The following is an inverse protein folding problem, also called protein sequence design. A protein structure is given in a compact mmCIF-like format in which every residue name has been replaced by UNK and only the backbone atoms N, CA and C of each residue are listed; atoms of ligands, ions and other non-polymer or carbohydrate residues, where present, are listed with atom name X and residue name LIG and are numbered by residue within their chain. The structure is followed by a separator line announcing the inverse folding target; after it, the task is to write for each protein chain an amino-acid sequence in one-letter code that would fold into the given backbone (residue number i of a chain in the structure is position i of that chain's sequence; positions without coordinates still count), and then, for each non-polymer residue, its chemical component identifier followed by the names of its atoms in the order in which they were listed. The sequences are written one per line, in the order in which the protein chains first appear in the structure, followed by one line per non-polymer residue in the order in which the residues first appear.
data_IF_028414983977
#
_entry.id   IF_028414983977
#
_cell.length_a   1.000
_cell.length_b   1.000
_cell.length_c   1.000
_cell.angle_alpha   90.00
_cell.angle_beta   90.00
_cell.angle_gamma   90.00
#
_symmetry.space_group_name_H-M   'P 1'
#
loop_
_entity.id
_entity.type
_entity.pdbx_description
1 polymer ?
#
# COMPACT_ATOMS: atom_id res chain seq x y z
N UNK A 1 1.42 -23.43 16.08
CA UNK A 1 2.03 -22.54 15.86
C UNK A 1 1.39 -22.39 13.91
N UNK A 2 1.09 -20.54 14.09
CA UNK A 2 0.95 -19.67 12.50
C UNK A 2 1.84 -19.70 12.01
N UNK A 3 2.02 -19.57 10.78
CA UNK A 3 3.19 -19.29 9.64
C UNK A 3 3.65 -17.84 10.01
N UNK A 4 3.19 -16.72 10.87
CA UNK A 4 3.80 -15.73 11.08
C UNK A 4 4.90 -15.84 12.79
N UNK A 5 4.05 -16.92 13.38
CA UNK A 5 5.14 -16.93 14.54
C UNK A 5 6.37 -17.61 14.06
N UNK A 6 6.35 -18.54 13.01
CA UNK A 6 7.28 -19.13 12.43
C UNK A 6 8.51 -17.96 11.70
N UNK A 7 7.80 -17.09 10.93
CA UNK A 7 8.71 -16.12 10.46
C UNK A 7 8.99 -14.95 11.67
N UNK A 8 8.63 -15.33 12.90
CA UNK A 8 8.70 -14.07 13.90
C UNK A 8 9.86 -14.90 14.67
N UNK A 9 10.33 -16.33 14.98
CA UNK A 9 11.77 -16.75 15.26
C UNK A 9 12.70 -16.59 14.47
N UNK A 10 12.39 -16.17 13.25
CA UNK A 10 13.55 -15.84 12.51
C UNK A 10 13.92 -14.47 12.09
N UNK A 11 13.50 -13.85 13.39
CA UNK A 11 13.32 -12.19 12.91
C UNK A 11 12.69 -11.33 11.78
N UNK A 12 12.02 -11.59 11.71
CA UNK A 12 10.78 -11.43 10.83
C UNK A 12 9.14 -11.04 11.20
N UNK A 13 8.54 -10.07 11.30
CA UNK A 13 7.61 -9.45 12.40
C UNK A 13 6.83 -9.86 11.20
N UNK A 14 5.87 -10.10 10.87
CA UNK A 14 4.45 -9.54 10.19
C UNK A 14 3.46 -8.78 10.93
N UNK A 15 2.89 -7.60 10.80
CA UNK A 15 1.19 -7.04 10.67
C UNK A 15 0.32 -7.89 9.93
N UNK A 16 -0.37 -7.86 10.71
CA UNK A 16 -2.28 -7.98 10.11
C UNK A 16 -2.54 -6.85 9.09
N UNK A 17 -2.69 -7.02 7.79
CA UNK A 17 -2.87 -6.11 6.92
C UNK A 17 -4.65 -5.72 7.36
N UNK A 18 -5.16 -4.42 6.86
CA UNK A 18 -6.40 -3.68 7.13
C UNK A 18 -7.06 -4.79 6.02
N UNK A 19 -8.16 -5.33 6.44
CA UNK A 19 -9.27 -6.08 5.37
C UNK A 19 -10.57 -5.02 5.13
N UNK A 20 -10.60 -4.18 5.54
CA UNK A 20 -11.72 -2.64 4.66
C UNK A 20 -11.47 -3.16 3.09
N UNK A 21 -11.96 -3.87 2.14
CA UNK A 21 -12.25 -3.86 0.72
C UNK A 21 -11.79 -2.74 0.00
N UNK A 22 -13.47 -2.19 0.47
CA UNK A 22 -13.77 -1.12 0.05
C UNK A 22 -13.27 0.34 -0.06
N UNK A 23 -12.30 0.54 1.17
CA UNK A 23 -11.81 2.08 1.30
C UNK A 23 -10.34 1.45 0.64
N UNK A 24 -9.80 0.52 0.46
CA UNK A 24 -8.87 -0.08 0.23
C UNK A 24 -9.03 0.20 -1.30
N UNK A 25 -10.06 -0.42 -2.04
CA UNK A 25 -10.04 0.05 -3.60
C UNK A 25 -10.61 1.53 -3.90
N UNK A 26 -10.94 2.40 -2.94
CA UNK A 26 -11.51 3.75 -3.06
C UNK A 26 -9.65 4.40 -2.87
N UNK A 27 -8.95 3.89 -1.95
CA UNK A 27 -7.94 4.57 -1.72
C UNK A 27 -6.75 4.17 -2.88
N UNK A 28 -6.79 2.86 -3.70
CA UNK A 28 -6.30 2.39 -4.68
C UNK A 28 -6.58 3.47 -5.72
N UNK A 29 -8.12 3.69 -6.12
CA UNK A 29 -8.40 5.12 -7.37
C UNK A 29 -7.76 6.22 -7.34
N UNK A 30 -7.35 6.60 -5.96
CA UNK A 30 -6.89 8.12 -5.24
C UNK A 30 -5.63 8.47 -5.77
N UNK A 31 -4.55 7.29 -5.31
CA UNK A 31 -3.46 7.19 -5.89
C UNK A 31 -3.13 6.78 -7.13
N UNK A 32 -3.64 6.08 -8.00
CA UNK A 32 -3.70 5.83 -9.47
C UNK A 32 -3.74 7.07 -10.24
N UNK A 33 -5.36 7.58 -9.57
CA UNK A 33 -5.29 9.18 -10.15
C UNK A 33 -4.36 9.88 -10.96
N UNK A 34 -4.35 10.71 -12.03
CA UNK A 34 -3.87 11.70 -12.65
C UNK A 34 -4.31 12.33 -13.50
N UNK A 35 -4.49 13.85 -13.65
CA UNK A 35 -4.96 14.36 -14.55
C UNK A 35 -3.72 15.43 -14.65
N UNK A 36 -4.33 16.49 -15.90
CA UNK A 36 -3.47 17.79 -16.06
C UNK A 36 -2.68 18.68 -14.69
N UNK A 37 -3.53 19.00 -13.20
CA UNK A 37 -3.46 18.82 -12.27
C UNK A 37 -2.77 18.21 -11.49
N UNK A 38 -2.86 17.15 -11.63
CA UNK A 38 -2.57 16.15 -10.33
C UNK A 38 -1.67 14.97 -10.71
N UNK A 39 -0.51 14.67 -10.30
CA UNK A 39 0.30 13.57 -10.67
C UNK A 39 0.06 12.15 -9.60
N UNK A 40 -0.08 10.91 -10.34
CA UNK A 40 -0.37 9.83 -9.77
C UNK A 40 0.38 9.69 -8.45
N UNK A 41 0.10 9.10 -7.49
CA UNK A 41 0.75 8.87 -5.91
C UNK A 41 1.29 7.15 -6.17
N UNK A 42 0.74 6.38 -6.57
CA UNK A 42 1.06 5.09 -7.12
C UNK A 42 1.65 5.19 -8.59
N UNK A 43 3.28 4.72 -8.86
CA UNK A 43 3.32 4.28 -10.18
C UNK A 43 4.50 2.94 -9.99
N UNK A 44 3.95 2.26 -11.11
CA UNK A 44 4.60 1.19 -11.29
C UNK A 44 6.30 1.09 -12.18
N UNK A 45 7.10 0.74 -12.21
CA UNK A 45 8.13 0.14 -12.87
C UNK A 45 7.65 -0.44 -13.99
N UNK A 46 8.00 -0.19 -15.51
CA UNK A 46 8.05 -1.49 -16.46
C UNK A 46 8.32 -2.54 -15.82
N UNK A 47 9.25 -3.24 -15.19
CA UNK A 47 9.71 -4.01 -15.03
C UNK A 47 8.48 -4.56 -13.88
N UNK A 48 7.31 -4.44 -13.33
CA UNK A 48 6.59 -5.31 -12.39
C UNK A 48 5.48 -5.61 -13.96
N UNK A 49 5.55 -6.78 -14.33
CA UNK A 49 4.65 -7.27 -15.48
C UNK A 49 3.31 -7.63 -14.83
N UNK A 50 3.48 -8.26 -14.08
CA UNK A 50 1.80 -9.11 -13.76
C UNK A 50 1.35 -7.80 -13.05
N UNK A 51 1.66 -6.71 -12.27
CA UNK A 51 1.13 -5.64 -12.02
C UNK A 51 0.28 -4.47 -12.89
N UNK A 52 1.23 -4.83 -14.27
CA UNK A 52 0.73 -3.75 -15.26
C UNK A 52 -0.49 -4.80 -16.14
N UNK A 53 -0.33 -5.92 -16.00
CA UNK A 53 -0.94 -6.76 -16.81
C UNK A 53 -2.56 -6.89 -15.84
N UNK A 54 -2.33 -7.08 -14.70
CA UNK A 54 -3.42 -8.04 -14.02
C UNK A 54 -4.25 -6.35 -13.39
N UNK A 55 -3.75 -4.95 -12.78
CA UNK A 55 -4.33 -4.22 -12.53
C UNK A 55 -5.71 -3.54 -13.26
N UNK A 56 -5.07 -3.02 -14.48
CA UNK A 56 -5.89 -2.77 -15.13
C UNK A 56 -7.35 -4.02 -15.76
N UNK A 57 -7.61 -4.52 -15.74
CA UNK A 57 -8.27 -5.60 -16.41
C UNK A 57 -9.37 -6.48 -14.94
N UNK A 58 -9.27 -5.48 -14.08
CA UNK A 58 -10.06 -5.93 -12.84
C UNK A 58 -11.35 -5.31 -12.63
N UNK A 59 -12.47 -6.40 -12.69
CA UNK A 59 -13.73 -5.47 -12.65
C UNK A 59 -14.86 -5.97 -11.33
N UNK A 60 -15.80 -4.93 -11.36
CA UNK A 60 -16.67 -5.09 -10.03
C UNK A 60 -17.39 -6.42 -9.87
N UNK A 61 -17.29 -6.83 -8.71
CA UNK A 61 -18.11 -8.21 -8.46
C UNK A 61 -19.14 -7.93 -8.51
N UNK A 62 -20.10 -8.86 -9.17
CA UNK A 62 -22.02 -8.53 -9.75
C UNK A 62 -22.72 -8.24 -8.54
N UNK A 63 -22.22 -9.24 -7.13
CA UNK A 63 -22.97 -9.32 -5.86
C UNK A 63 -22.97 -8.24 -4.66
N UNK A 64 -21.52 -7.61 -4.98
CA UNK A 64 -20.82 -6.10 -4.50
C UNK A 64 -20.13 -5.38 -5.22
N UNK A 65 -21.24 -4.81 -5.73
CA UNK A 65 -20.34 -3.60 -7.25
C UNK A 65 -19.38 -2.97 -6.60
N UNK A 66 -19.18 -2.55 -5.13
CA UNK A 66 -18.59 -1.78 -4.50
C UNK A 66 -16.98 -2.70 -3.86
N UNK A 67 -16.89 -4.06 -4.65
CA UNK A 67 -15.73 -4.40 -4.26
C UNK A 67 -15.49 -5.24 -5.55
N UNK A 68 -14.37 -5.99 -5.97
CA UNK A 68 -13.37 -6.36 -7.21
C UNK A 68 -13.93 -7.94 -7.01
N UNK A 69 -14.07 -8.44 -8.04
CA UNK A 69 -14.16 -10.11 -8.72
C UNK A 69 -13.34 -10.74 -7.92
N UNK A 70 -13.53 -11.59 -7.47
CA UNK A 70 -12.04 -12.58 -7.05
C UNK A 70 -11.50 -13.87 -7.39
N UNK A 71 -12.81 -13.89 -8.46
CA UNK A 71 -12.74 -15.51 -9.19
C UNK A 71 -11.63 -15.14 -10.11
N UNK A 72 -10.83 -13.82 -10.66
CA UNK A 72 -9.92 -13.35 -11.22
C UNK A 72 -8.56 -13.32 -10.69
N UNK A 73 -7.71 -12.81 -11.75
CA UNK A 73 -5.74 -12.34 -11.31
C UNK A 73 -5.98 -11.61 -10.03
N UNK A 74 -6.48 -11.66 -9.07
CA UNK A 74 -6.50 -10.06 -7.91
C UNK A 74 -5.17 -10.15 -7.01
N UNK A 75 -4.14 -11.09 -7.57
CA UNK A 75 -3.16 -11.03 -6.76
C UNK A 75 -2.15 -9.82 -6.27
N UNK A 76 -1.92 -9.31 -7.63
CA UNK A 76 -1.37 -8.03 -7.30
C UNK A 76 -1.78 -7.06 -6.82
N UNK A 77 -3.05 -6.76 -7.25
CA UNK A 77 -4.25 -5.31 -7.14
C UNK A 77 -4.54 -5.49 -5.59
N UNK A 78 -4.31 -6.82 -4.88
CA UNK A 78 -4.84 -6.95 -3.43
C UNK A 78 -3.67 -6.55 -2.47
N UNK A 79 -2.09 -7.34 -2.88
CA UNK A 79 -1.10 -7.15 -2.21
C UNK A 79 -0.95 -5.32 -2.50
N UNK A 80 -1.12 -4.63 -3.56
CA UNK A 80 -1.16 -2.96 -2.95
C UNK A 80 -2.02 -2.59 -2.69
N UNK A 81 -3.17 -3.00 -2.49
CA UNK A 81 -4.08 -2.72 -1.51
C UNK A 81 -3.65 -2.91 -0.29
N UNK A 82 -3.68 -4.07 0.20
CA UNK A 82 -3.05 -3.68 1.79
C UNK A 82 -1.71 -3.30 1.91
N UNK A 83 -0.70 -2.93 1.05
CA UNK A 83 0.29 -2.14 0.72
C UNK A 83 -0.05 -0.70 1.58
N UNK A 84 -1.14 -0.40 0.43
CA UNK A 84 -1.25 1.53 0.54
C UNK A 84 -2.15 1.70 1.85
N UNK A 85 -3.21 0.67 1.92
CA UNK A 85 -3.71 0.98 3.32
C UNK A 85 -3.05 1.17 4.71
N UNK A 86 -1.94 0.16 4.60
CA UNK A 86 -1.29 0.24 5.95
C UNK A 86 -0.19 1.65 5.78
N UNK A 87 -0.17 1.90 4.57
CA UNK A 87 1.00 3.27 4.89
C UNK A 87 -0.30 4.48 4.90
N UNK A 88 -1.03 4.92 4.37
CA UNK A 88 -2.66 5.29 4.62
C UNK A 88 -3.11 5.56 6.22
N UNK A 89 -3.09 4.48 7.16
CA UNK A 89 -3.49 4.16 8.30
C UNK A 89 -2.10 4.49 8.97
N UNK A 90 -0.90 4.57 8.76
CA UNK A 90 0.05 4.87 9.62
C UNK A 90 -0.18 6.59 9.73
N UNK A 91 0.13 7.53 8.54
CA UNK A 91 0.20 8.35 8.01
C UNK A 91 -1.15 9.22 9.20
N UNK A 92 -1.96 8.97 9.11
CA UNK A 92 -3.50 9.55 9.77
C UNK A 92 -3.10 8.80 11.39
N UNK A 93 -2.51 7.85 11.96
CA UNK A 93 -2.98 7.35 13.71
C UNK A 93 -1.82 7.66 13.85
N UNK A 94 -0.16 7.40 14.06
CA UNK A 94 0.78 7.31 14.50
C UNK A 94 1.50 9.03 14.70
N UNK A 95 2.09 8.48 16.62
CA UNK A 95 3.06 9.70 16.52
C UNK A 95 4.22 9.34 16.26
N UNK A 96 5.68 9.90 15.74
CA UNK A 96 6.42 8.95 15.28
C UNK A 96 6.81 8.02 16.63
N UNK A 97 7.98 6.99 16.21
CA UNK A 97 8.40 6.21 17.28
C UNK A 97 9.59 6.95 17.96
N UNK A 98 10.09 6.25 19.01
CA UNK A 98 11.49 6.77 19.59
C UNK A 98 12.40 6.72 18.52
N UNK A 99 12.47 5.53 18.00
CA UNK A 99 13.21 5.33 16.46
C UNK A 99 13.44 6.03 15.66
N UNK A 100 12.46 6.62 15.08
CA UNK A 100 11.87 7.67 13.96
C UNK A 100 12.51 9.41 14.42
N UNK A 101 11.95 9.41 15.85
CA UNK A 101 12.49 10.42 16.43
C UNK A 101 13.99 10.70 16.56
N UNK A 102 14.85 9.69 16.95
CA UNK A 102 15.97 9.66 17.02
C UNK A 102 17.01 9.71 15.54
N UNK A 103 16.48 8.94 14.84
CA UNK A 103 16.71 8.96 12.99
C UNK A 103 16.16 10.74 12.82
N UNK A 104 15.45 10.89 13.06
CA UNK A 104 14.56 12.70 12.48
C UNK A 104 15.88 13.51 13.08
N UNK A 105 15.98 13.39 14.51
CA UNK A 105 17.09 14.64 15.17
C UNK A 105 18.64 14.59 14.85
N UNK A 106 18.78 12.82 14.17
CA UNK A 106 20.41 12.28 13.70
C UNK A 106 20.49 12.85 12.09
N UNK A 107 19.51 12.49 11.19
CA UNK A 107 20.13 13.05 10.11
C UNK A 107 19.08 14.65 9.44
N UNK A 108 18.05 14.76 10.20
CA UNK A 108 17.43 16.12 9.54
C UNK A 108 16.51 15.70 8.28
N UNK A 109 16.86 17.19 7.86
CA UNK A 109 16.03 17.11 6.84
C UNK A 109 16.62 16.38 5.65
N UNK A 110 17.95 15.52 5.97
CA UNK A 110 18.07 14.23 4.62
C UNK A 110 17.50 12.84 4.84
N UNK A 111 16.46 12.72 5.82
CA UNK A 111 15.49 12.00 5.68
C UNK A 111 13.90 12.32 6.08
N UNK A 112 13.66 13.13 4.85
CA UNK A 112 12.17 13.30 4.31
C UNK A 112 11.66 12.33 4.55
N UNK A 113 10.83 10.85 5.02
CA UNK A 113 10.24 9.69 4.67
C UNK A 113 9.54 9.46 3.87
N UNK A 114 8.66 11.02 4.06
CA UNK A 114 7.89 11.84 3.05
C UNK A 114 8.27 12.02 1.62
N UNK A 115 9.47 12.53 1.28
CA UNK A 115 10.13 12.57 -0.10
C UNK A 115 10.54 11.40 -0.54
N UNK A 116 11.03 10.25 0.36
CA UNK A 116 11.35 9.34 -0.20
C UNK A 116 10.26 8.30 -0.82
N UNK A 117 8.94 7.94 -0.09
CA UNK A 117 7.82 7.73 -0.86
C UNK A 117 6.75 8.66 -1.52
N UNK A 118 7.14 9.85 -1.69
CA UNK A 118 6.09 10.82 -2.18
C UNK A 118 7.47 12.31 -2.73
N UNK A 119 8.06 11.78 -3.75
CA UNK A 119 8.78 12.87 -4.46
C UNK A 119 7.87 13.99 -5.13
N UNK A 120 7.88 15.20 -4.86
CA UNK A 120 7.32 16.04 -5.39
C UNK A 120 7.25 16.42 -6.63
#
# INVERSE_FOLDING_TARGET
QTIAESFARQGIIFMPGSNRRSDGWALMHQYLRWDAENKPKLIYFNTCYNSIRTIPIQIHDEKKPEDIDSEGDDHCVDAARYGLMTLHERKSARPPTEIERKLQERYGQKLDINAMYYPK
#
